data_IF_490365236403
#
_entry.id   IF_490365236403
#
_cell.length_a   1.000
_cell.length_b   1.000
_cell.length_c   1.000
_cell.angle_alpha   90.00
_cell.angle_beta   90.00
_cell.angle_gamma   90.00
#
_symmetry.space_group_name_H-M   'P 1'
#
loop_
_entity.id
_entity.type
_entity.pdbx_description
1 polymer ?
#
# COMPACT_ATOMS: atom_id res chain seq x y z
N UNK A 1 -54.30 6.88 -39.27
CA UNK A 1 -53.45 8.21 -39.45
C UNK A 1 -52.87 8.24 -37.94
N UNK A 2 -51.68 8.54 -36.62
CA UNK A 2 -50.44 8.75 -37.35
C UNK A 2 -49.58 8.03 -36.56
N UNK A 3 -49.13 6.83 -36.98
CA UNK A 3 -47.62 7.07 -37.14
C UNK A 3 -46.45 7.05 -35.71
N UNK A 4 -45.89 6.07 -35.46
CA UNK A 4 -45.15 6.52 -34.27
C UNK A 4 -43.75 6.77 -35.03
N UNK A 5 -43.28 7.49 -33.04
CA UNK A 5 -41.61 8.08 -33.32
C UNK A 5 -40.94 7.17 -32.17
N UNK A 6 -40.29 6.25 -31.89
CA UNK A 6 -39.33 5.50 -31.15
C UNK A 6 -38.22 6.35 -31.48
N UNK A 7 -38.25 7.27 -30.82
CA UNK A 7 -36.46 8.28 -30.41
C UNK A 7 -35.53 6.91 -30.22
N UNK A 8 -34.81 6.36 -30.94
CA UNK A 8 -33.84 5.61 -30.59
C UNK A 8 -32.24 6.75 -30.05
N UNK A 9 -32.61 6.85 -28.54
CA UNK A 9 -31.31 6.94 -27.43
C UNK A 9 -29.85 6.09 -27.58
N UNK A 10 -29.69 6.47 -28.65
CA UNK A 10 -28.14 5.74 -29.04
C UNK A 10 -27.33 5.88 -27.90
N UNK A 11 -26.85 5.33 -27.44
CA UNK A 11 -25.72 5.45 -26.50
C UNK A 11 -24.35 6.10 -26.93
N UNK A 12 -23.69 7.44 -26.37
CA UNK A 12 -22.63 7.90 -26.57
C UNK A 12 -21.66 6.90 -26.33
N UNK A 13 -20.67 6.36 -27.27
CA UNK A 13 -19.85 5.20 -27.74
C UNK A 13 -18.55 5.77 -26.59
N UNK A 14 -17.89 5.02 -26.29
CA UNK A 14 -16.84 5.22 -25.40
C UNK A 14 -15.71 6.15 -26.27
N UNK A 15 -15.36 6.46 -27.41
CA UNK A 15 -15.30 6.90 -28.62
C UNK A 15 -15.10 8.49 -28.53
N UNK A 16 -16.30 8.97 -28.45
CA UNK A 16 -16.44 10.63 -28.00
C UNK A 16 -15.98 10.83 -27.01
N UNK A 17 -15.82 10.30 -25.78
CA UNK A 17 -15.23 10.56 -24.00
C UNK A 17 -13.96 9.88 -24.39
N UNK A 18 -13.22 9.54 -25.72
CA UNK A 18 -12.16 9.06 -25.68
C UNK A 18 -11.27 10.42 -26.85
N UNK A 19 -12.12 10.66 -27.51
CA UNK A 19 -11.55 11.79 -28.26
C UNK A 19 -11.57 12.67 -27.70
N UNK A 20 -12.73 13.74 -26.98
CA UNK A 20 -12.77 14.54 -26.07
C UNK A 20 -11.52 14.87 -25.22
N UNK A 21 -11.24 13.38 -24.88
CA UNK A 21 -10.16 13.44 -23.42
C UNK A 21 -8.93 13.91 -24.65
N UNK A 22 -8.16 13.38 -25.57
CA UNK A 22 -7.39 13.78 -26.83
C UNK A 22 -7.27 15.04 -27.35
N UNK A 23 -8.47 15.70 -27.68
CA UNK A 23 -8.13 17.01 -28.48
C UNK A 23 -8.44 18.04 -26.95
N UNK A 24 -8.45 17.96 -26.00
CA UNK A 24 -8.27 18.50 -24.98
C UNK A 24 -6.77 18.27 -24.65
N UNK A 25 -6.16 17.27 -24.34
CA UNK A 25 -4.52 16.96 -24.37
C UNK A 25 -3.83 17.99 -25.65
N UNK A 26 -4.47 17.83 -27.06
CA UNK A 26 -3.86 18.74 -28.50
C UNK A 26 -3.85 20.06 -28.05
N UNK A 27 -5.46 20.90 -27.82
CA UNK A 27 -5.13 21.92 -27.18
C UNK A 27 -4.06 22.60 -25.86
N UNK A 28 -3.63 21.78 -25.30
CA UNK A 28 -2.88 22.14 -24.51
C UNK A 28 -1.39 22.34 -24.84
N UNK A 29 -1.06 22.10 -25.92
CA UNK A 29 0.28 22.29 -26.42
C UNK A 29 1.10 23.95 -26.42
N UNK A 30 0.22 24.87 -26.25
CA UNK A 30 0.03 26.53 -25.97
C UNK A 30 -0.24 26.61 -24.52
N UNK A 31 -0.76 25.92 -23.69
CA UNK A 31 -0.78 26.47 -22.39
C UNK A 31 0.42 25.66 -20.83
N UNK A 32 1.48 25.97 -20.53
CA UNK A 32 2.09 25.88 -19.49
C UNK A 32 2.80 24.42 -19.31
N UNK A 33 3.91 24.60 -20.23
CA UNK A 33 5.41 23.70 -19.83
C UNK A 33 5.45 23.04 -18.35
N UNK A 34 4.47 22.74 -17.56
CA UNK A 34 4.90 21.92 -16.37
C UNK A 34 5.44 21.19 -15.97
N UNK A 35 6.51 21.03 -17.02
CA UNK A 35 7.57 19.73 -16.91
C UNK A 35 8.79 19.96 -15.09
N UNK A 36 8.74 21.25 -14.93
CA UNK A 36 9.08 21.91 -13.40
C UNK A 36 7.63 21.79 -12.23
N UNK A 37 8.12 21.56 -11.38
CA UNK A 37 7.71 22.20 -10.05
C UNK A 37 7.71 24.15 -10.13
N UNK A 38 7.03 24.29 -10.84
CA UNK A 38 7.05 25.88 -10.53
C UNK A 38 6.39 26.67 -10.45
N UNK A 39 5.48 27.01 -8.89
CA UNK A 39 4.51 28.11 -9.22
C UNK A 39 4.66 29.41 -9.13
N UNK A 40 4.97 30.48 -10.39
CA UNK A 40 5.16 31.65 -10.75
C UNK A 40 4.18 32.27 -9.63
N UNK A 41 5.17 33.70 -9.20
CA UNK A 41 4.16 35.09 -9.20
C UNK A 41 5.37 35.96 -9.59
N UNK A 42 5.20 36.70 -9.62
CA UNK A 42 6.05 38.02 -10.20
C UNK A 42 6.91 39.43 -9.80
N UNK A 43 7.45 38.86 -8.51
CA UNK A 43 8.75 39.43 -7.78
C UNK A 43 9.44 39.06 -6.87
N UNK A 44 10.56 38.28 -7.53
CA UNK A 44 12.15 37.74 -7.39
C UNK A 44 12.38 37.56 -6.01
N UNK A 45 11.26 36.65 -5.24
CA UNK A 45 11.72 35.99 -4.63
C UNK A 45 11.52 34.68 -4.91
N UNK A 46 12.82 33.57 -4.55
CA UNK A 46 13.20 32.49 -4.42
C UNK A 46 11.94 31.44 -4.14
N UNK A 47 11.20 30.68 -5.05
CA UNK A 47 10.50 29.22 -4.72
C UNK A 47 11.01 28.05 -4.61
N UNK A 48 10.30 27.95 -2.82
CA UNK A 48 10.48 27.04 -2.05
C UNK A 48 10.17 25.59 -3.10
N UNK A 49 10.44 24.87 -3.51
CA UNK A 49 10.01 23.68 -4.23
C UNK A 49 9.40 22.74 -3.23
N UNK A 50 8.19 21.77 -3.67
CA UNK A 50 6.65 21.36 -2.59
C UNK A 50 7.98 20.37 -1.81
N UNK A 51 9.07 19.90 -2.45
CA UNK A 51 9.78 19.11 -1.46
C UNK A 51 10.59 19.90 -0.06
N UNK A 52 10.24 21.10 -0.55
CA UNK A 52 11.22 21.90 0.96
C UNK A 52 10.53 23.12 1.19
N UNK A 53 8.93 22.47 1.44
CA UNK A 53 8.30 23.20 2.00
C UNK A 53 8.32 23.07 3.68
N UNK A 54 8.35 24.03 4.42
CA UNK A 54 7.58 23.90 5.68
C UNK A 54 6.10 23.18 6.22
N UNK A 55 5.64 22.91 7.38
CA UNK A 55 4.55 22.50 7.40
C UNK A 55 3.56 23.57 7.41
N UNK A 56 4.08 24.89 8.01
CA UNK A 56 3.73 26.22 7.92
C UNK A 56 3.10 26.49 6.14
N UNK A 57 3.92 26.39 5.43
CA UNK A 57 3.91 26.49 3.68
C UNK A 57 3.18 25.86 2.89
N UNK A 58 3.43 24.07 3.55
CA UNK A 58 1.85 23.13 3.04
C UNK A 58 0.28 23.71 3.37
N UNK A 59 0.15 24.28 5.20
CA UNK A 59 -1.00 24.84 5.37
C UNK A 59 -0.97 25.81 4.36
N UNK A 60 -0.33 27.06 3.69
CA UNK A 60 -0.63 28.07 3.00
C UNK A 60 -0.98 27.37 1.62
N UNK A 61 -0.51 26.50 1.05
CA UNK A 61 -0.64 25.52 -0.01
C UNK A 61 -1.81 25.31 -0.50
N UNK A 62 -2.18 24.61 1.05
CA UNK A 62 -3.52 23.31 0.87
C UNK A 62 -4.65 24.81 0.67
N UNK A 63 -4.74 25.55 1.28
CA UNK A 63 -5.62 26.66 1.08
C UNK A 63 -5.75 27.54 -0.23
N UNK A 64 -4.50 28.12 -0.93
CA UNK A 64 -4.51 28.76 -2.26
C UNK A 64 -5.40 27.01 -3.20
N UNK A 65 -4.90 25.60 -2.81
CA UNK A 65 -5.29 24.77 -3.44
C UNK A 65 -6.75 24.74 -3.59
N UNK A 66 -7.54 24.37 -2.30
CA UNK A 66 -8.89 25.08 -2.25
C UNK A 66 -9.32 26.29 -3.12
N UNK A 67 -8.87 27.35 -2.88
CA UNK A 67 -9.16 28.85 -4.08
C UNK A 67 -9.67 28.20 -5.46
N UNK A 68 -8.44 27.61 -6.15
CA UNK A 68 -8.16 27.44 -6.97
C UNK A 68 -9.25 26.76 -7.68
N UNK A 69 -9.26 25.09 -6.40
CA UNK A 69 -10.37 24.98 -6.99
C UNK A 69 -12.03 25.17 -6.91
N UNK A 70 -12.34 25.75 -5.99
CA UNK A 70 -13.90 26.79 -5.78
C UNK A 70 -13.56 27.53 -7.22
N UNK A 71 -12.86 27.73 -7.25
CA UNK A 71 -12.61 28.68 -8.85
C UNK A 71 -13.05 28.19 -10.11
N UNK A 72 -11.78 26.99 -10.17
CA UNK A 72 -12.63 25.93 -11.08
C UNK A 72 -13.77 25.54 -11.63
N UNK A 73 -14.75 24.76 -10.11
CA UNK A 73 -15.26 24.18 -9.79
C UNK A 73 -16.69 25.01 -10.56
N UNK A 74 -16.99 26.14 -9.75
CA UNK A 74 -17.59 27.47 -9.87
C UNK A 74 -17.82 27.47 -11.68
N UNK A 75 -16.35 27.94 -11.92
CA UNK A 75 -16.70 28.38 -13.54
C UNK A 75 -17.25 27.00 -14.62
N UNK A 76 -16.66 25.39 -14.00
CA UNK A 76 -17.29 24.56 -15.07
C UNK A 76 -18.65 24.32 -14.24
N UNK A 77 -19.18 24.21 -13.29
CA UNK A 77 -20.44 24.37 -13.49
C UNK A 77 -21.19 25.62 -13.61
N UNK A 78 -21.07 26.58 -14.20
CA UNK A 78 -22.02 27.51 -14.78
C UNK A 78 -21.14 27.04 -16.60
N UNK A 79 -20.35 26.61 -17.30
CA UNK A 79 -20.36 26.33 -18.69
C UNK A 79 -21.00 24.48 -18.56
N UNK A 80 -21.49 24.39 -18.11
CA UNK A 80 -22.16 22.92 -17.70
C UNK A 80 -23.75 23.03 -17.64
N UNK A 81 -24.04 23.95 -17.02
CA UNK A 81 -25.38 24.43 -16.74
C UNK A 81 -26.10 23.45 -15.60
N UNK A 82 -24.58 23.43 -14.32
CA UNK A 82 -24.98 23.08 -13.13
C UNK A 82 -25.21 21.38 -13.13
N UNK A 83 -24.24 20.88 -14.05
CA UNK A 83 -23.98 19.34 -14.19
C UNK A 83 -22.65 19.07 -13.43
N UNK A 84 -22.55 18.46 -12.44
CA UNK A 84 -21.65 17.86 -11.75
C UNK A 84 -20.68 17.25 -12.18
N UNK A 85 -21.41 15.95 -13.08
CA UNK A 85 -20.23 14.86 -13.83
C UNK A 85 -19.45 15.77 -14.51
N UNK A 86 -19.90 16.63 -15.80
CA UNK A 86 -18.93 17.63 -16.47
C UNK A 86 -18.23 18.40 -15.63
N UNK A 87 -18.67 19.30 -14.83
CA UNK A 87 -17.76 20.08 -14.41
C UNK A 87 -16.84 19.62 -13.02
N UNK A 88 -16.94 18.59 -13.08
CA UNK A 88 -15.66 17.50 -12.20
C UNK A 88 -14.58 16.80 -13.11
N UNK A 89 -14.76 17.33 -14.72
CA UNK A 89 -13.65 16.69 -15.57
C UNK A 89 -12.55 18.03 -15.59
N UNK A 90 -12.77 18.91 -15.09
CA UNK A 90 -11.55 20.28 -15.21
C UNK A 90 -11.12 19.82 -13.91
N UNK A 91 -11.75 19.90 -12.29
CA UNK A 91 -10.91 19.25 -11.31
C UNK A 91 -10.07 18.30 -11.10
N UNK A 92 -10.17 17.14 -12.06
CA UNK A 92 -10.41 16.34 -12.45
C UNK A 92 -8.26 16.55 -12.88
N UNK A 93 -8.72 17.27 -13.70
CA UNK A 93 -7.46 17.66 -14.85
C UNK A 93 -6.73 18.43 -13.95
N UNK A 94 -7.20 19.64 -13.37
CA UNK A 94 -6.17 19.92 -12.43
C UNK A 94 -5.92 19.13 -11.66
N UNK A 95 -6.16 18.49 -10.91
CA UNK A 95 -5.68 17.56 -9.89
C UNK A 95 -4.63 16.15 -10.35
N UNK A 96 -4.73 16.24 -11.98
CA UNK A 96 -3.47 15.35 -12.59
C UNK A 96 -2.51 16.62 -13.30
N UNK A 97 -2.38 17.61 -13.66
CA UNK A 97 -1.27 18.28 -13.41
C UNK A 97 -0.67 18.90 -12.73
N UNK A 98 -1.09 18.64 -11.52
CA UNK A 98 0.02 18.55 -9.91
C UNK A 98 0.39 17.29 -9.58
N UNK A 99 -0.26 16.56 -9.89
CA UNK A 99 0.24 14.95 -9.71
C UNK A 99 -0.33 15.00 -8.18
N UNK A 100 -1.65 15.26 -7.63
CA UNK A 100 -2.58 14.36 -6.92
C UNK A 100 -4.17 13.29 -7.60
N UNK A 101 -3.55 12.25 -7.16
CA UNK A 101 -4.70 11.48 -7.50
C UNK A 101 -6.18 11.84 -7.24
N UNK A 102 -7.19 11.23 -7.90
CA UNK A 102 -8.36 11.64 -7.41
C UNK A 102 -9.08 11.35 -6.01
N UNK A 103 -9.79 11.86 -5.46
CA UNK A 103 -10.50 11.34 -4.15
C UNK A 103 -10.87 10.48 -4.05
N UNK A 104 -10.82 8.82 -3.78
CA UNK A 104 -12.11 7.84 -3.87
C UNK A 104 -13.01 8.35 -3.08
N UNK A 105 -14.26 7.91 -3.66
CA UNK A 105 -16.05 8.60 -3.11
C UNK A 105 -16.51 7.78 -4.15
N UNK A 106 -17.93 7.26 -3.75
CA UNK A 106 -19.05 6.94 -4.17
C UNK A 106 -19.51 7.84 -5.26
N UNK A 107 -19.80 8.79 -4.87
CA UNK A 107 -20.53 10.12 -5.69
C UNK A 107 -19.56 11.11 -6.04
N UNK A 108 -19.47 11.82 -7.53
CA UNK A 108 -18.60 12.99 -7.36
C UNK A 108 -19.05 13.96 -6.56
N UNK A 109 -19.70 14.58 -6.28
CA UNK A 109 -20.23 15.36 -5.54
C UNK A 109 -19.41 15.34 -4.04
N UNK A 110 -19.16 14.00 -3.21
CA UNK A 110 -18.34 13.71 -2.42
C UNK A 110 -17.13 13.95 -3.02
N UNK A 111 -16.41 13.47 -3.97
CA UNK A 111 -15.48 13.66 -4.77
C UNK A 111 -15.14 15.71 -4.79
N UNK A 112 -15.52 16.22 -5.51
CA UNK A 112 -15.93 18.20 -5.22
C UNK A 112 -16.21 18.32 -3.85
N UNK A 113 -16.43 17.51 -2.48
CA UNK A 113 -16.64 18.61 -1.42
C UNK A 113 -15.04 17.68 -0.56
N UNK A 114 -14.53 16.39 -1.17
CA UNK A 114 -13.28 16.41 -0.86
C UNK A 114 -12.15 17.70 -1.23
N UNK A 115 -12.30 17.95 -2.75
CA UNK A 115 -11.19 18.61 -3.50
C UNK A 115 -11.68 20.03 -2.39
N UNK A 116 -12.74 20.53 -2.16
CA UNK A 116 -13.17 21.64 -1.47
C UNK A 116 -12.88 21.57 -0.14
N UNK A 117 -12.04 20.53 0.55
CA UNK A 117 -11.58 20.64 1.94
C UNK A 117 -10.41 21.03 1.88
N UNK A 118 -9.88 22.16 3.24
CA UNK A 118 -8.32 22.08 3.33
C UNK A 118 -7.80 21.24 4.19
N UNK A 119 -8.37 20.88 4.65
CA UNK A 119 -8.04 19.25 5.41
C UNK A 119 -7.42 18.20 4.50
N UNK A 120 -8.15 18.19 3.65
CA UNK A 120 -7.62 17.04 2.46
C UNK A 120 -6.76 17.52 2.09
N UNK A 121 -6.35 18.26 1.06
CA UNK A 121 -5.63 18.83 0.44
C UNK A 121 -4.11 19.48 1.54
N UNK A 122 -4.06 19.41 2.38
CA UNK A 122 -3.07 19.01 3.92
C UNK A 122 -2.57 18.00 3.68
N UNK A 123 -3.39 16.98 3.97
CA UNK A 123 -2.78 15.72 4.21
C UNK A 123 -2.11 15.09 2.40
N UNK A 124 -3.28 15.50 1.51
CA UNK A 124 -2.29 14.86 0.04
C UNK A 124 -1.30 15.48 -0.23
N UNK A 125 -1.08 16.83 0.00
CA UNK A 125 0.42 17.85 -0.41
C UNK A 125 1.29 16.95 0.71
N UNK A 126 0.95 17.20 2.03
CA UNK A 126 2.23 16.05 3.04
C UNK A 126 2.67 14.94 2.34
N UNK A 127 1.88 14.38 2.09
CA UNK A 127 1.98 12.40 1.39
C UNK A 127 3.42 12.92 0.18
N UNK A 128 2.49 13.95 -0.95
CA UNK A 128 3.15 14.18 -2.14
C UNK A 128 4.69 14.46 -1.91
N UNK A 129 4.84 15.80 -1.27
CA UNK A 129 5.85 16.46 -0.78
C UNK A 129 6.65 14.83 0.22
N UNK A 130 6.42 14.04 1.35
CA UNK A 130 7.32 13.23 2.21
C UNK A 130 8.06 12.40 1.08
N UNK A 131 7.05 11.94 -0.37
CA UNK A 131 7.71 10.86 -1.37
C UNK A 131 8.63 11.35 -2.13
N UNK A 132 8.33 12.98 -2.68
CA UNK A 132 9.29 13.37 -3.21
C UNK A 132 10.55 13.53 -2.33
N UNK A 133 11.16 14.20 -1.29
CA UNK A 133 11.83 14.18 -0.63
C UNK A 133 12.82 12.61 -0.38
N UNK A 134 11.79 11.61 -0.39
CA UNK A 134 12.21 10.16 0.17
C UNK A 134 12.93 10.09 -1.82
N UNK A 135 12.47 10.23 -2.56
CA UNK A 135 12.62 9.56 -3.97
C UNK A 135 14.25 10.51 -4.29
N UNK A 136 14.15 12.05 -3.67
CA UNK A 136 15.62 12.85 -3.65
C UNK A 136 16.37 11.66 -3.14
N UNK A 137 16.50 11.66 -1.83
CA UNK A 137 17.11 11.06 -1.43
C UNK A 137 17.74 9.71 -2.00
N UNK A 138 16.66 8.67 -2.80
CA UNK A 138 17.18 7.24 -3.49
C UNK A 138 17.90 7.93 -4.78
N UNK A 139 17.53 8.89 -5.48
CA UNK A 139 18.28 9.80 -6.45
C UNK A 139 19.54 10.00 -6.05
N UNK A 140 19.86 10.76 -4.98
CA UNK A 140 20.75 11.10 -4.45
C UNK A 140 22.08 10.14 -4.12
N UNK A 141 21.41 8.66 -4.05
CA UNK A 141 22.14 7.65 -3.59
C UNK A 141 22.16 7.49 -1.95
N UNK A 142 21.49 8.18 -1.28
CA UNK A 142 21.84 7.64 0.12
C UNK A 142 21.21 6.65 0.79
N UNK A 143 19.75 6.38 0.23
CA UNK A 143 19.32 4.67 0.63
C UNK A 143 19.94 3.63 -0.17
N UNK A 144 20.38 3.51 0.08
CA UNK A 144 21.61 1.75 -0.16
C UNK A 144 22.68 1.19 0.96
N UNK A 145 22.91 -0.19 0.96
CA UNK A 145 23.72 -0.84 2.00
C UNK A 145 24.31 -0.26 3.08
N UNK A 146 25.03 0.64 2.28
CA UNK A 146 26.70 1.10 2.85
C UNK A 146 25.96 2.93 3.12
N UNK A 147 24.78 3.00 3.67
CA UNK A 147 24.51 4.33 4.15
C UNK A 147 23.05 3.96 4.97
N UNK A 148 22.05 4.91 4.33
CA UNK A 148 20.69 4.58 5.05
C UNK A 148 19.51 3.77 4.37
N UNK A 149 19.85 2.26 4.79
CA UNK A 149 19.40 1.62 4.82
C UNK A 149 17.90 1.19 4.91
N UNK A 150 16.93 0.71 3.65
CA UNK A 150 15.55 0.96 3.68
C UNK A 150 15.19 2.25 2.89
N UNK A 151 15.28 3.11 3.93
CA UNK A 151 14.50 4.88 4.01
C UNK A 151 15.87 5.55 3.84
N UNK A 152 15.65 6.71 4.15
CA UNK A 152 16.68 8.16 4.76
C UNK A 152 16.01 8.08 6.23
N UNK A 153 17.30 8.84 6.83
CA UNK A 153 17.48 9.04 7.91
C UNK A 153 16.29 10.00 8.32
N UNK A 154 16.15 11.33 7.35
CA UNK A 154 15.04 12.31 7.40
C UNK A 154 13.77 11.70 7.67
N UNK A 155 13.54 10.81 6.45
CA UNK A 155 12.00 10.11 6.56
C UNK A 155 11.92 9.49 7.77
N UNK A 156 13.18 8.77 8.47
CA UNK A 156 12.69 8.19 9.94
C UNK A 156 12.57 9.41 10.87
N UNK A 157 13.51 10.17 10.86
CA UNK A 157 13.09 11.45 11.64
C UNK A 157 11.65 11.91 11.75
N UNK A 158 11.30 11.87 10.44
CA UNK A 158 10.07 12.61 10.19
C UNK A 158 8.90 11.87 10.79
N UNK A 159 9.08 10.42 10.77
CA UNK A 159 7.82 9.38 11.26
C UNK A 159 7.72 9.72 12.63
N UNK A 160 9.14 9.66 13.55
CA UNK A 160 9.07 9.61 14.85
C UNK A 160 8.93 10.57 15.39
N UNK A 161 8.89 12.07 14.85
CA UNK A 161 8.45 13.44 15.49
C UNK A 161 6.73 12.90 15.28
N UNK A 162 6.41 12.45 13.78
CA UNK A 162 4.67 12.22 13.83
C UNK A 162 4.09 11.76 14.51
N UNK A 163 4.47 10.11 15.06
CA UNK A 163 3.97 9.38 15.94
C UNK A 163 4.16 9.82 17.69
N UNK A 164 5.32 10.89 17.82
CA UNK A 164 5.30 10.96 18.83
C UNK A 164 4.19 12.71 19.45
N UNK A 165 3.89 13.45 18.46
CA UNK A 165 2.68 14.15 18.15
C UNK A 165 1.38 13.79 18.31
N UNK A 166 1.58 12.14 17.73
CA UNK A 166 0.06 11.89 17.85
C UNK A 166 0.24 11.10 19.21
N UNK A 167 0.93 10.24 20.04
CA UNK A 167 0.85 9.86 20.55
C UNK A 167 0.40 10.79 21.77
N UNK A 168 0.96 12.07 22.23
CA UNK A 168 0.55 13.26 22.96
C UNK A 168 -0.98 14.04 22.69
N UNK A 169 -1.16 13.73 21.52
CA UNK A 169 -2.74 14.04 21.54
C UNK A 169 -3.34 12.97 22.48
N UNK A 170 -3.41 11.75 21.82
CA UNK A 170 -3.61 10.71 22.98
C UNK A 170 -3.91 10.53 23.89
N UNK A 171 -2.66 11.21 24.68
CA UNK A 171 -2.56 11.36 26.16
C UNK A 171 -3.17 12.24 26.25
N UNK A 172 -3.59 13.32 25.92
CA UNK A 172 -4.68 14.35 26.42
C UNK A 172 -5.99 14.24 26.16
N UNK A 173 -6.36 13.57 25.59
CA UNK A 173 -7.82 13.10 25.13
C UNK A 173 -8.46 12.09 25.92
N UNK A 174 -9.52 11.65 26.45
CA UNK A 174 -10.22 11.23 27.16
C UNK A 174 -11.27 10.84 25.96
N UNK A 175 -11.76 9.62 26.80
CA UNK A 175 -12.97 9.36 25.88
C UNK A 175 -14.03 8.58 26.95
N UNK A 176 -15.03 8.95 27.02
CA UNK A 176 -16.41 8.75 28.43
C UNK A 176 -17.34 7.63 27.76
N UNK A 177 -17.50 6.21 28.24
CA UNK A 177 -18.28 5.82 27.60
C UNK A 177 -19.73 5.66 28.43
N UNK A 178 -20.80 5.13 28.13
CA UNK A 178 -22.20 5.12 28.06
C UNK A 178 -22.34 4.80 30.01
N UNK A 179 -21.41 4.15 30.68
CA UNK A 179 -21.52 3.82 32.37
C UNK A 179 -20.32 5.10 32.92
N UNK A 180 -20.26 6.11 31.97
CA UNK A 180 -19.45 7.35 32.98
C UNK A 180 -18.24 6.77 33.14
N UNK A 181 -17.56 5.72 32.29
CA UNK A 181 -15.85 5.69 32.62
C UNK A 181 -15.24 6.37 31.97
N UNK A 182 -14.15 6.84 32.48
CA UNK A 182 -13.10 7.73 31.63
C UNK A 182 -11.85 6.51 31.77
N UNK A 183 -11.11 6.76 30.42
CA UNK A 183 -10.25 6.54 29.67
C UNK A 183 -9.44 7.39 28.95
N UNK A 184 -7.98 7.43 28.76
CA UNK A 184 -7.29 8.22 27.65
C UNK A 184 -7.29 7.26 27.01
N UNK A 185 -7.83 8.01 25.78
CA UNK A 185 -7.56 7.43 24.68
C UNK A 185 -5.89 6.74 24.20
N UNK A 186 -4.99 7.35 24.29
CA UNK A 186 -4.04 6.32 24.26
C UNK A 186 -3.48 4.89 25.27
N UNK A 187 -4.74 4.74 26.23
CA UNK A 187 -4.35 3.49 27.25
C UNK A 187 -5.47 2.70 26.43
N UNK A 188 -6.34 3.25 25.48
CA UNK A 188 -7.77 2.34 24.82
C UNK A 188 -7.02 2.05 23.55
N UNK A 189 -5.71 2.29 22.43
CA UNK A 189 -5.01 2.39 22.23
C UNK A 189 -4.04 1.72 21.90
N UNK A 190 -3.46 1.23 23.10
CA UNK A 190 -2.34 0.17 23.41
C UNK A 190 -3.06 -1.45 23.96
N UNK A 191 -4.27 -1.50 23.69
CA UNK A 191 -5.57 -2.61 23.89
C UNK A 191 -5.87 -2.78 22.71
N UNK A 192 -5.42 -1.68 21.47
CA UNK A 192 -5.56 -2.30 20.06
C UNK A 192 -4.18 -3.08 19.46
N UNK A 193 -5.22 -3.36 18.25
CA UNK A 193 -3.81 -3.83 16.82
C UNK A 193 -3.10 -2.80 16.52
N UNK A 194 -2.87 -1.29 16.95
CA UNK A 194 -2.34 0.03 16.95
C UNK A 194 -1.18 -0.18 17.81
N UNK A 195 -1.09 -1.14 18.65
CA UNK A 195 -0.10 -1.63 19.70
C UNK A 195 0.64 -2.97 18.85
N UNK A 196 2.20 -2.86 18.48
CA UNK A 196 2.65 -3.83 17.55
C UNK A 196 2.49 -5.06 18.57
N UNK A 197 3.08 -5.29 19.52
CA UNK A 197 2.89 -6.60 20.01
C UNK A 197 1.79 -7.12 19.61
N UNK A 198 0.63 -6.45 19.89
CA UNK A 198 -0.94 -7.11 20.28
C UNK A 198 -1.00 -7.54 18.38
N UNK A 199 -0.48 -6.69 17.46
CA UNK A 199 -0.54 -7.01 16.37
C UNK A 199 0.23 -8.16 15.66
N UNK A 200 1.74 -8.53 15.84
CA UNK A 200 2.16 -9.48 16.10
C UNK A 200 2.07 -10.48 16.72
N UNK A 201 0.90 -10.69 17.41
CA UNK A 201 0.19 -11.96 18.35
C UNK A 201 -0.89 -12.22 17.47
N UNK A 202 -1.63 -11.19 17.23
CA UNK A 202 -2.71 -11.64 16.50
C UNK A 202 -2.36 -12.14 14.98
N UNK A 203 -1.29 -11.79 14.44
CA UNK A 203 -0.67 -12.60 12.70
C UNK A 203 -0.28 -13.72 12.79
N UNK A 204 0.46 -14.07 14.41
CA UNK A 204 1.31 -15.14 14.42
C UNK A 204 0.00 -16.11 14.89
N UNK A 205 -0.58 -15.75 15.43
CA UNK A 205 -2.29 -16.83 16.26
C UNK A 205 -2.77 -16.94 14.49
N UNK A 206 -2.98 -15.82 13.89
CA UNK A 206 -3.83 -16.44 12.22
C UNK A 206 -3.13 -17.35 11.04
N UNK A 207 -1.69 -17.18 11.30
CA UNK A 207 -0.61 -17.89 10.79
C UNK A 207 -0.62 -19.48 11.34
N UNK A 208 -0.61 -19.30 12.74
CA UNK A 208 -1.17 -20.95 13.86
C UNK A 208 -2.31 -21.61 13.19
N UNK A 209 -3.29 -20.82 13.09
CA UNK A 209 -4.54 -21.43 12.73
C UNK A 209 -4.57 -21.82 11.37
N UNK A 210 -4.28 -20.81 10.37
CA UNK A 210 -3.96 -21.65 8.77
C UNK A 210 -3.23 -22.90 8.05
N UNK A 211 -1.87 -23.09 8.99
CA UNK A 211 -1.14 -23.98 9.61
C UNK A 211 -1.34 -25.34 9.94
N UNK A 212 -2.36 -25.00 11.48
CA UNK A 212 -3.12 -26.45 11.85
C UNK A 212 -4.38 -26.79 10.74
N UNK A 213 -5.12 -25.68 10.38
CA UNK A 213 -6.05 -26.21 8.99
C UNK A 213 -5.37 -26.96 7.79
N UNK A 214 -3.95 -26.67 7.43
CA UNK A 214 -3.23 -27.22 6.21
C UNK A 214 -3.17 -28.73 6.65
N UNK A 215 -2.49 -28.83 8.10
CA UNK A 215 -2.44 -30.23 8.52
C UNK A 215 -3.49 -31.15 8.41
N UNK A 216 -5.01 -30.64 8.90
CA UNK A 216 -5.72 -31.36 8.99
C UNK A 216 -6.33 -31.56 7.31
N UNK A 217 -6.28 -30.52 6.77
CA UNK A 217 -7.10 -30.97 5.21
C UNK A 217 -5.70 -31.68 4.51
N UNK A 218 -4.35 -31.90 4.43
CA UNK A 218 -3.45 -32.44 3.84
C UNK A 218 -2.63 -31.59 3.16
N UNK A 219 -2.81 -30.25 3.44
CA UNK A 219 -2.36 -29.34 2.12
C UNK A 219 -1.02 -29.04 3.19
N UNK A 220 0.19 -28.79 1.96
CA UNK A 220 1.21 -27.96 2.19
C UNK A 220 1.56 -26.54 2.39
N UNK A 221 3.23 -26.56 3.41
CA UNK A 221 2.92 -25.05 2.89
C UNK A 221 4.33 -24.87 2.43
N UNK A 222 4.19 -24.02 1.58
CA UNK A 222 5.68 -23.25 1.06
C UNK A 222 5.66 -21.49 0.73
N UNK A 223 6.96 -21.32 0.97
CA UNK A 223 7.68 -19.93 1.29
C UNK A 223 7.98 -19.17 -0.09
N UNK A 224 7.64 -18.76 -1.12
CA UNK A 224 8.17 -17.75 -2.10
C UNK A 224 8.64 -16.59 -1.40
N UNK A 225 9.99 -16.05 -2.16
CA UNK A 225 10.22 -14.65 -2.58
C UNK A 225 9.83 -14.55 -3.95
N UNK A 226 9.50 -13.16 -4.60
CA UNK A 226 9.42 -12.43 -5.12
C UNK A 226 9.78 -11.21 -5.48
N UNK A 227 10.54 -10.82 -6.49
CA UNK A 227 11.60 -9.49 -6.01
C UNK A 227 10.77 -8.92 -7.73
N UNK A 228 11.58 -7.25 -7.70
CA UNK A 228 11.62 -6.49 -8.62
C UNK A 228 12.81 -6.66 -9.63
N UNK A 229 12.93 -6.46 -10.91
CA UNK A 229 13.69 -6.08 -12.00
C UNK A 229 14.38 -5.72 -11.97
N UNK A 230 15.87 -5.54 -11.75
CA UNK A 230 17.30 -5.18 -11.58
C UNK A 230 17.15 -3.53 -11.82
N UNK A 231 16.32 -3.05 -13.05
CA UNK A 231 16.24 -1.58 -13.25
C UNK A 231 15.37 -1.40 -12.03
N UNK A 232 14.45 -1.24 -11.46
CA UNK A 232 13.60 -1.05 -10.76
C UNK A 232 14.75 -0.47 -9.01
N UNK A 233 15.64 -1.45 -8.80
CA UNK A 233 17.00 -1.13 -7.82
C UNK A 233 17.33 0.05 -8.16
N UNK A 234 17.40 0.91 -7.43
CA UNK A 234 18.34 2.12 -7.21
C UNK A 234 19.69 2.07 -7.48
N UNK A 235 20.19 0.85 -6.29
CA UNK A 235 21.59 0.15 -6.13
C UNK A 235 22.12 -0.43 -7.89
N UNK A 236 21.05 -0.82 -8.63
CA UNK A 236 21.39 -0.74 -10.31
C UNK A 236 22.02 -0.06 -10.88
N UNK A 237 23.00 -0.42 -12.03
CA UNK A 237 23.72 0.31 -12.88
C UNK A 237 22.24 0.86 -13.60
N UNK A 238 21.47 0.18 -14.10
CA UNK A 238 20.14 -0.10 -14.66
C UNK A 238 19.22 1.12 -14.61
N UNK A 239 19.16 1.47 -13.35
CA UNK A 239 18.16 2.13 -12.36
C UNK A 239 17.23 2.81 -13.22
N UNK A 240 15.90 2.97 -13.91
CA UNK A 240 15.60 3.36 -14.49
C UNK A 240 14.19 4.94 -13.34
N UNK A 241 14.44 4.95 -12.41
CA UNK A 241 14.20 5.95 -11.70
C UNK A 241 12.57 5.83 -10.82
N UNK A 242 12.23 4.26 -10.51
CA UNK A 242 11.04 3.46 -10.52
C UNK A 242 11.37 3.49 -8.91
N UNK A 243 9.73 4.43 -8.62
CA UNK A 243 10.05 4.79 -7.10
C UNK A 243 9.20 3.22 -6.18
N UNK A 244 9.60 3.07 -4.87
CA UNK A 244 9.34 2.16 -4.41
C UNK A 244 7.61 2.08 -4.66
N UNK A 245 6.96 2.58 -4.60
CA UNK A 245 5.61 2.70 -4.41
C UNK A 245 4.95 2.10 -6.46
N UNK A 246 5.89 2.64 -6.71
CA UNK A 246 5.75 1.71 -8.63
C UNK A 246 6.13 0.96 -8.44
N UNK A 247 7.23 0.41 -7.94
CA UNK A 247 7.55 -1.40 -8.04
C UNK A 247 6.54 -2.36 -6.88
N UNK A 248 6.05 -1.88 -5.95
CA UNK A 248 4.93 -2.14 -5.40
C UNK A 248 4.16 -2.74 -6.09
N UNK A 249 3.27 -1.10 -7.01
CA UNK A 249 2.47 -1.40 -8.03
C UNK A 249 2.60 -2.42 -9.01
N UNK A 250 3.82 -2.54 -9.23
CA UNK A 250 4.09 -3.60 -10.42
C UNK A 250 4.50 -5.16 -9.67
N UNK A 251 4.42 -5.38 -8.48
CA UNK A 251 4.29 -6.88 -7.95
C UNK A 251 3.13 -7.35 -7.85
N UNK A 252 2.50 -5.86 -7.25
CA UNK A 252 0.67 -5.85 -6.88
C UNK A 252 0.26 -6.55 -8.48
N UNK A 253 0.23 -6.00 -9.85
CA UNK A 253 -0.05 -6.21 -10.94
C UNK A 253 0.70 -7.93 -11.39
N UNK A 254 1.65 -8.59 -11.19
CA UNK A 254 2.01 -9.42 -10.95
C UNK A 254 1.58 -10.56 -10.34
N UNK A 255 1.20 -10.11 -8.87
CA UNK A 255 -0.15 -11.05 -8.08
C UNK A 255 -1.54 -10.51 -8.86
N UNK A 256 -1.45 -10.35 -9.53
CA UNK A 256 -3.35 -9.56 -9.89
C UNK A 256 -3.23 -10.86 -11.17
N UNK A 257 -2.47 -10.77 -12.16
CA UNK A 257 -1.99 -12.16 -13.00
C UNK A 257 -2.06 -13.55 -12.70
N UNK A 258 -1.02 -13.82 -12.15
CA UNK A 258 -1.02 -15.02 -10.74
C UNK A 258 -2.51 -15.18 -10.50
N UNK A 259 -2.95 -15.12 -9.37
CA UNK A 259 -4.34 -14.93 -9.08
C UNK A 259 -5.30 -15.06 -10.47
N UNK A 260 -5.67 -14.58 -11.23
CA UNK A 260 -6.02 -14.83 -12.41
C UNK A 260 -6.59 -15.89 -12.83
N UNK A 261 -4.82 -16.40 -13.44
CA UNK A 261 -4.29 -17.65 -13.91
C UNK A 261 -4.76 -18.78 -12.98
N UNK A 262 -4.40 -18.78 -11.65
CA UNK A 262 -4.86 -19.53 -10.88
C UNK A 262 -6.61 -20.04 -10.70
N UNK A 263 -7.07 -18.85 -10.48
CA UNK A 263 -8.62 -19.24 -10.66
C UNK A 263 -9.33 -19.74 -12.17
N UNK A 264 -8.53 -19.62 -13.06
CA UNK A 264 -8.86 -20.16 -14.39
C UNK A 264 -8.69 -21.53 -14.39
N UNK A 265 -7.75 -22.14 -13.31
CA UNK A 265 -8.00 -23.44 -13.06
C UNK A 265 -8.31 -24.13 -11.97
N UNK A 266 -8.72 -23.43 -11.18
CA UNK A 266 -9.84 -24.04 -9.90
C UNK A 266 -8.90 -23.87 -9.08
N UNK A 267 -7.51 -23.47 -8.64
CA UNK A 267 -6.82 -24.01 -8.19
C UNK A 267 -6.56 -22.83 -6.59
N UNK A 268 -6.73 -23.21 -5.31
CA UNK A 268 -7.08 -22.35 -4.58
C UNK A 268 -5.85 -22.31 -3.67
N UNK A 269 -5.13 -21.39 -3.16
CA UNK A 269 -4.44 -21.12 -2.05
C UNK A 269 -4.87 -19.91 -1.16
N UNK A 270 -3.93 -20.06 0.30
CA UNK A 270 -4.54 -19.64 0.98
C UNK A 270 -2.97 -19.29 2.15
N UNK A 271 -3.16 -18.28 2.97
CA UNK A 271 -1.55 -17.60 3.19
C UNK A 271 -1.36 -16.75 3.75
N UNK A 272 -0.56 -16.00 3.22
CA UNK A 272 0.17 -14.74 3.94
C UNK A 272 1.18 -13.95 3.25
N UNK A 273 0.95 -12.87 2.59
CA UNK A 273 2.16 -12.19 1.87
C UNK A 273 2.28 -10.52 2.56
N UNK A 274 4.13 -10.77 3.18
CA UNK A 274 4.48 -9.83 4.06
C UNK A 274 5.81 -9.56 2.49
N UNK A 275 5.62 -7.97 2.14
CA UNK A 275 6.00 -7.15 1.86
C UNK A 275 7.51 -6.38 2.64
N UNK A 276 8.58 -6.63 2.20
CA UNK A 276 9.82 -6.18 3.06
C UNK A 276 10.83 -5.12 1.70
N UNK A 277 11.40 -4.01 2.44
CA UNK A 277 12.29 -2.97 1.49
C UNK A 277 13.61 -4.09 1.56
N UNK A 278 14.57 -4.25 0.19
CA UNK A 278 15.60 -4.07 0.32
C UNK A 278 16.56 -3.28 0.39
N UNK A 279 17.45 -3.06 0.29
CA UNK A 279 18.39 -1.97 1.34
C UNK A 279 18.54 -0.89 0.29
N UNK A 280 17.92 -0.70 -1.03
CA UNK A 280 17.65 0.32 -1.83
C UNK A 280 16.65 0.67 -1.76
N UNK A 281 15.46 0.17 -0.77
CA UNK A 281 14.33 0.93 -0.64
C UNK A 281 13.25 -0.43 -1.95
N UNK A 282 13.87 -0.89 -2.54
CA UNK A 282 12.99 -1.79 -3.84
C UNK A 282 11.98 -2.95 -3.05
N UNK A 283 10.97 -2.70 -2.93
CA UNK A 283 10.05 -3.75 -2.21
C UNK A 283 10.41 -5.07 -2.94
N UNK A 284 10.28 -6.43 -1.92
CA UNK A 284 10.01 -7.59 -2.58
C UNK A 284 8.92 -8.34 -2.00
N UNK A 285 8.17 -9.06 -2.52
CA UNK A 285 7.32 -9.92 -1.45
C UNK A 285 7.72 -11.38 -0.85
N UNK A 286 7.57 -11.50 0.27
CA UNK A 286 7.74 -13.20 0.89
C UNK A 286 6.53 -13.87 0.94
N UNK A 287 5.43 -14.86 0.29
CA UNK A 287 4.53 -15.44 0.11
C UNK A 287 4.32 -16.72 1.35
N UNK A 288 4.20 -16.38 2.39
CA UNK A 288 3.77 -18.13 3.02
C UNK A 288 2.24 -18.81 2.46
N UNK A 289 2.42 -19.78 1.01
CA UNK A 289 1.16 -20.01 0.73
C UNK A 289 0.64 -21.69 1.34
N UNK A 290 -0.20 -21.98 1.52
CA UNK A 290 -0.56 -23.32 1.61
C UNK A 290 -1.68 -23.77 0.61
N UNK A 291 -1.11 -24.94 -0.08
CA UNK A 291 -2.53 -25.77 -0.88
C UNK A 291 -2.30 -27.20 -0.86
N UNK A 292 -2.83 -27.44 -1.79
CA UNK A 292 -2.67 -29.51 -2.31
C UNK A 292 -1.64 -29.60 -2.68
N UNK A 293 -1.06 -30.76 -2.14
CA UNK A 293 0.58 -30.97 -2.56
C UNK A 293 0.65 -31.43 -4.14
N UNK A 294 -0.60 -31.98 -4.35
CA UNK A 294 -1.00 -31.66 -6.06
C UNK A 294 -0.87 -31.06 -7.48
N UNK A 295 -0.58 -30.09 -6.16
CA UNK A 295 -1.05 -28.40 -7.67
C UNK A 295 0.53 -27.74 -6.92
N UNK A 296 1.41 -28.20 -6.30
CA UNK A 296 2.27 -27.12 -5.87
C UNK A 296 3.08 -26.73 -7.55
N UNK A 297 3.87 -27.85 -7.87
CA UNK A 297 4.33 -27.89 -9.52
C UNK A 297 3.77 -27.40 -9.93
N UNK A 298 2.62 -26.74 -10.32
CA UNK A 298 1.98 -25.75 -11.29
C UNK A 298 1.68 -24.44 -10.85
N UNK A 299 1.38 -24.23 -9.12
CA UNK A 299 1.85 -23.23 -8.68
C UNK A 299 2.89 -22.28 -8.80
N UNK A 300 3.99 -23.82 -8.75
CA UNK A 300 5.51 -22.60 -8.63
C UNK A 300 5.74 -22.11 -10.14
N UNK A 301 5.56 -23.07 -11.03
CA UNK A 301 5.57 -22.73 -12.81
C UNK A 301 4.74 -21.23 -12.86
N UNK A 302 3.63 -20.99 -12.64
CA UNK A 302 2.59 -19.62 -12.71
C UNK A 302 3.47 -18.49 -11.85
N UNK A 303 4.11 -18.81 -11.03
CA UNK A 303 4.56 -17.78 -9.92
C UNK A 303 5.96 -17.43 -10.69
N UNK A 304 6.72 -18.30 -10.87
CA UNK A 304 8.12 -18.09 -11.71
C UNK A 304 7.70 -17.28 -13.26
N UNK A 305 6.69 -18.01 -14.14
CA UNK A 305 6.58 -17.51 -15.29
C UNK A 305 6.32 -15.78 -15.07
N UNK A 306 5.21 -15.26 -13.99
CA UNK A 306 5.12 -13.91 -14.03
C UNK A 306 6.19 -13.13 -12.85
N UNK A 307 6.69 -13.83 -12.19
CA UNK A 307 7.97 -13.47 -11.39
C UNK A 307 9.06 -12.48 -12.52
N UNK A 308 9.07 -13.53 -13.91
CA UNK A 308 10.05 -13.41 -15.05
C UNK A 308 9.37 -12.89 -16.34
N UNK A 309 8.19 -12.37 -15.93
CA UNK A 309 7.64 -11.86 -17.17
C UNK A 309 8.03 -10.40 -17.96
N UNK A 310 8.66 -9.59 -16.62
CA UNK A 310 9.39 -8.28 -17.04
C UNK A 310 10.64 -8.52 -17.14
N UNK A 311 11.89 -8.75 -18.35
CA UNK A 311 13.21 -8.57 -18.25
C UNK A 311 13.91 -9.58 -17.63
N UNK A 312 12.88 -11.30 -17.75
CA UNK A 312 13.35 -12.27 -17.43
C UNK A 312 14.71 -13.02 -17.92
N UNK A 313 15.41 -12.42 -18.97
CA UNK A 313 16.43 -12.43 -19.67
C UNK A 313 18.24 -11.62 -19.34
N UNK A 314 17.52 -10.72 -18.02
CA UNK A 314 18.66 -10.54 -17.07
C UNK A 314 19.57 -10.98 -16.64
N UNK A 315 20.84 -10.68 -17.02
CA UNK A 315 22.08 -11.34 -15.93
C UNK A 315 21.62 -11.91 -14.03
N UNK A 316 21.06 -13.13 -14.00
CA UNK A 316 21.06 -13.31 -12.74
C UNK A 316 19.50 -13.52 -12.65
N UNK A 317 18.44 -12.99 -13.87
CA UNK A 317 17.22 -13.12 -12.97
C UNK A 317 17.02 -14.10 -12.94
N UNK A 318 17.04 -15.24 -13.04
CA UNK A 318 16.55 -16.80 -12.71
C UNK A 318 16.74 -17.31 -11.39
N UNK A 319 17.87 -16.52 -10.93
CA UNK A 319 18.31 -16.99 -9.17
C UNK A 319 17.90 -15.83 -8.37
N UNK A 320 17.37 -14.75 -8.70
CA UNK A 320 17.02 -13.44 -7.93
C UNK A 320 15.43 -13.19 -7.89
N UNK A 321 15.06 -13.09 -8.89
CA UNK A 321 13.82 -12.59 -8.91
C UNK A 321 12.60 -13.94 -8.53
N UNK A 322 12.72 -15.15 -8.60
CA UNK A 322 11.70 -16.25 -7.79
C UNK A 322 12.72 -16.74 -6.83
N UNK A 323 11.93 -17.27 -5.84
CA UNK A 323 12.67 -18.14 -4.76
C UNK A 323 11.82 -19.28 -4.59
N UNK A 324 11.62 -20.67 -4.37
CA UNK A 324 10.61 -21.17 -4.03
C UNK A 324 11.44 -22.44 -2.94
N UNK A 325 10.46 -22.29 -1.89
CA UNK A 325 11.22 -23.32 -1.05
C UNK A 325 9.53 -24.19 -0.19
N UNK A 326 9.72 -25.40 0.01
CA UNK A 326 9.10 -26.44 0.68
C UNK A 326 9.15 -26.17 1.87
N UNK A 327 8.32 -26.42 3.02
CA UNK A 327 8.08 -26.06 4.63
C UNK A 327 8.48 -27.58 4.60
N UNK A 328 9.68 -27.62 5.50
CA UNK A 328 9.80 -29.42 5.63
C UNK A 328 8.64 -29.41 6.72
N UNK A 329 8.62 -30.74 7.11
CA UNK A 329 7.79 -31.50 8.28
C UNK A 329 8.27 -32.35 8.96
N UNK A 330 7.75 -32.42 10.23
CA UNK A 330 8.79 -33.43 11.54
C UNK A 330 9.78 -32.19 12.23
N UNK A 331 10.02 -32.91 12.97
CA UNK A 331 11.56 -32.46 13.86
C UNK A 331 12.55 -31.46 12.92
N UNK A 332 12.14 -30.59 13.71
CA UNK A 332 13.53 -29.47 13.09
C UNK A 332 14.82 -29.96 14.00
N UNK A 333 16.08 -30.21 13.21
CA UNK A 333 17.31 -31.41 14.14
C UNK A 333 18.00 -30.07 15.14
N UNK A 334 17.75 -28.92 14.54
CA UNK A 334 18.76 -27.36 15.30
C UNK A 334 18.00 -26.97 15.98
N UNK A 335 16.82 -26.89 16.40
CA UNK A 335 16.23 -26.38 17.25
C UNK A 335 15.06 -27.54 18.32
N UNK A 336 14.93 -29.35 17.94
CA UNK A 336 14.25 -29.78 18.68
C UNK A 336 12.56 -29.42 18.29
N UNK A 337 12.17 -28.51 17.95
CA UNK A 337 10.95 -28.30 17.40
C UNK A 337 10.46 -28.74 16.77
N UNK A 338 8.60 -29.10 16.26
CA UNK A 338 8.76 -28.99 14.87
C UNK A 338 8.84 -28.03 14.08
N UNK A 339 9.25 -28.35 12.65
CA UNK A 339 9.08 -27.67 11.38
C UNK A 339 7.75 -26.82 11.68
N UNK A 340 7.73 -25.46 11.47
CA UNK A 340 6.75 -24.71 11.40
C UNK A 340 6.11 -23.37 10.45
N UNK A 341 5.82 -23.54 9.75
CA UNK A 341 5.70 -22.53 8.60
C UNK A 341 5.03 -21.25 9.61
N UNK A 342 4.51 -20.92 10.99
CA UNK A 342 4.68 -19.85 11.78
C UNK A 342 6.57 -19.88 11.93
N UNK A 343 6.87 -20.34 12.28
CA UNK A 343 8.54 -20.31 11.89
C UNK A 343 8.88 -19.64 11.05
N UNK A 344 9.14 -19.83 9.81
CA UNK A 344 9.52 -19.50 8.75
C UNK A 344 8.94 -18.52 8.79
N UNK A 345 8.03 -17.95 8.85
CA UNK A 345 7.18 -16.63 8.26
C UNK A 345 7.73 -15.90 9.55
N UNK A 346 7.80 -15.99 10.66
CA UNK A 346 8.30 -15.30 11.80
C UNK A 346 9.06 -14.11 11.78
N UNK A 347 10.60 -14.58 11.54
CA UNK A 347 11.65 -13.30 11.31
C UNK A 347 11.06 -11.95 10.93
N UNK A 348 10.43 -12.51 9.50
CA UNK A 348 9.89 -11.53 8.56
C UNK A 348 8.89 -10.22 9.47
N UNK A 349 7.87 -11.40 10.21
CA UNK A 349 6.93 -10.63 10.68
C UNK A 349 7.76 -9.84 11.95
N UNK A 350 8.26 -10.34 12.56
CA UNK A 350 9.12 -9.74 14.28
C UNK A 350 9.91 -8.69 13.50
N UNK A 351 11.00 -8.81 12.15
CA UNK A 351 11.35 -7.34 11.57
C UNK A 351 10.54 -6.02 11.03
N UNK A 352 9.57 -6.52 10.51
CA UNK A 352 8.35 -5.45 10.07
C UNK A 352 8.08 -4.79 11.33
N UNK A 353 7.65 -5.51 12.06
CA UNK A 353 7.05 -4.85 13.13
C UNK A 353 7.41 -3.99 14.68
N UNK A 354 7.97 -4.65 14.91
CA UNK A 354 9.01 -4.45 16.00
C UNK A 354 10.53 -4.67 16.82
N UNK A 355 11.03 -5.54 15.80
CA UNK A 355 12.11 -6.04 16.02
C UNK A 355 12.25 -7.50 17.13
N UNK A 356 11.28 -7.43 17.65
CA UNK A 356 11.11 -8.60 18.31
C UNK A 356 11.75 -9.95 18.51
N UNK A 357 12.51 -10.49 19.65
CA UNK A 357 13.01 -11.55 19.76
C UNK A 357 14.56 -12.13 18.65
N UNK A 358 14.92 -10.76 17.91
CA UNK A 358 15.93 -10.27 16.97
C UNK A 358 17.18 -9.41 17.69
N UNK A 359 18.43 -10.19 17.71
CA UNK A 359 19.12 -8.89 18.28
C UNK A 359 19.92 -8.23 17.40
N UNK A 360 19.89 -8.77 15.86
CA UNK A 360 20.69 -8.05 14.61
C UNK A 360 20.00 -8.38 13.44
N UNK A 361 19.56 -7.57 12.68
CA UNK A 361 19.19 -7.72 11.30
C UNK A 361 19.90 -8.45 10.23
N UNK A 362 19.34 -8.85 9.24
CA UNK A 362 20.29 -9.76 8.40
C UNK A 362 21.39 -8.58 7.72
N UNK A 363 22.04 -7.48 8.30
CA UNK A 363 22.99 -6.83 7.92
C UNK A 363 23.87 -6.46 8.92
N UNK A 364 23.05 -7.21 10.30
CA UNK A 364 24.11 -6.39 11.71
C UNK A 364 23.85 -5.04 12.32
N UNK A 365 22.44 -4.82 12.03
CA UNK A 365 21.97 -3.67 12.42
C UNK A 365 21.12 -4.02 13.45
N UNK A 366 20.84 -3.17 14.25
CA UNK A 366 19.95 -3.27 15.73
C UNK A 366 19.02 -3.58 15.23
N UNK A 367 18.16 -4.76 15.42
CA UNK A 367 16.56 -5.07 15.01
C UNK A 367 15.34 -3.96 15.12
N UNK A 368 15.72 -3.14 16.41
CA UNK A 368 14.25 -2.33 16.67
C UNK A 368 14.62 -1.12 15.79
N UNK A 369 15.63 -0.73 15.96
CA UNK A 369 16.10 0.30 14.74
C UNK A 369 15.73 0.10 12.86
N UNK A 370 16.27 -1.54 12.70
CA UNK A 370 15.62 -1.77 11.46
C UNK A 370 14.18 -1.57 11.18
N UNK A 371 13.43 -1.84 12.37
CA UNK A 371 12.25 -2.04 12.42
C UNK A 371 11.73 -0.94 12.07
N UNK A 372 12.11 0.11 12.80
CA UNK A 372 11.70 1.63 12.75
C UNK A 372 11.80 2.39 11.32
N UNK A 373 12.74 1.70 10.85
CA UNK A 373 12.79 2.36 8.90
C UNK A 373 11.91 1.86 8.52
N UNK A 374 12.14 0.15 8.23
CA UNK A 374 10.90 -0.19 7.36
C UNK A 374 9.52 0.20 7.68
N UNK A 375 9.33 0.74 8.66
CA UNK A 375 7.99 1.20 9.05
C UNK A 375 7.93 2.80 8.49
N UNK A 376 8.41 3.56 8.94
CA UNK A 376 8.96 4.80 8.02
C UNK A 376 9.23 4.57 6.55
N UNK A 377 9.51 3.53 6.11
CA UNK A 377 9.53 3.47 4.73
C UNK A 377 8.22 2.50 4.11
N UNK A 378 7.26 1.59 4.50
CA UNK A 378 6.09 1.44 4.72
C UNK A 378 4.89 2.36 4.58
N UNK A 379 4.98 3.30 6.16
CA UNK A 379 4.30 4.74 6.05
C UNK A 379 4.55 5.75 4.54
N UNK A 380 5.85 5.86 4.62
CA UNK A 380 6.32 6.71 3.79
C UNK A 380 5.59 6.49 2.12
N UNK A 381 6.15 5.38 1.68
CA UNK A 381 5.15 5.33 0.15
C UNK A 381 3.76 4.21 0.16
N UNK A 382 3.29 4.26 1.45
CA UNK A 382 1.99 3.99 1.52
C UNK A 382 1.71 2.36 1.32
N UNK A 383 2.75 1.47 1.71
CA UNK A 383 2.65 0.09 1.43
C UNK A 383 2.36 -0.90 2.87
N UNK A 384 1.01 -1.45 2.64
CA UNK A 384 0.56 -2.79 3.32
C UNK A 384 1.52 -3.68 3.08
N UNK A 385 2.19 -3.83 4.57
CA UNK A 385 3.08 -4.76 4.77
C UNK A 385 2.30 -6.09 4.36
N UNK A 386 1.64 -6.61 5.46
CA UNK A 386 0.86 -7.56 5.93
C UNK A 386 -0.72 -8.05 5.08
N UNK A 387 -0.64 -9.12 4.46
CA UNK A 387 -1.86 -9.29 3.84
C UNK A 387 -1.89 -10.90 4.10
N UNK A 388 -3.29 -11.17 4.49
CA UNK A 388 -4.62 -12.36 4.58
C UNK A 388 -4.13 -12.32 2.96
N UNK A 389 -4.39 -14.10 2.35
CA UNK A 389 -4.33 -14.51 1.10
C UNK A 389 -5.43 -15.48 1.62
N UNK A 390 -6.64 -15.32 0.79
CA UNK A 390 -7.67 -16.58 0.96
C UNK A 390 -8.34 -16.85 2.44
N UNK A 391 -9.01 -17.81 2.52
CA UNK A 391 -9.42 -17.76 4.59
C UNK A 391 -10.30 -16.82 4.32
N UNK A 392 -10.83 -16.59 5.83
CA UNK A 392 -11.97 -16.20 6.50
C UNK A 392 -11.68 -14.75 6.97
N UNK A 393 -12.03 -13.69 6.57
CA UNK A 393 -11.97 -12.22 6.69
C UNK A 393 -11.54 -11.82 8.21
N UNK A 394 -10.78 -11.23 7.99
CA UNK A 394 -9.69 -10.53 9.60
C UNK A 394 -10.73 -9.89 10.49
N UNK A 395 -11.83 -9.36 9.90
CA UNK A 395 -12.90 -9.02 10.72
C UNK A 395 -14.07 -10.08 11.12
N UNK A 396 -14.25 -10.62 10.32
CA UNK A 396 -14.78 -12.12 10.92
C UNK A 396 -14.51 -12.87 12.15
N UNK A 397 -13.13 -13.14 12.03
CA UNK A 397 -12.12 -13.69 13.09
C UNK A 397 -12.07 -12.71 14.37
N UNK A 398 -12.13 -11.29 14.16
CA UNK A 398 -11.79 -10.23 15.19
C UNK A 398 -13.28 -10.47 16.00
N UNK A 399 -14.03 -10.80 15.18
CA UNK A 399 -15.74 -10.27 15.87
C UNK A 399 -15.69 -11.94 16.12
N UNK A 400 -15.71 -12.97 15.31
CA UNK A 400 -15.34 -14.72 16.12
C UNK A 400 -14.98 -14.50 17.99
N UNK A 401 -13.75 -14.20 17.66
CA UNK A 401 -13.05 -13.89 18.88
C UNK A 401 -13.91 -13.07 19.96
N UNK A 402 -14.92 -12.32 19.93
CA UNK A 402 -15.53 -11.32 21.29
C UNK A 402 -16.84 -12.62 21.75
N UNK A 403 -17.06 -14.02 20.42
CA UNK A 403 -18.09 -14.73 20.94
C UNK A 403 -17.60 -15.85 21.85
N UNK A 404 -18.73 -16.25 23.49
CA UNK A 404 -18.15 -17.15 23.66
C UNK A 404 -18.64 -18.65 22.98
N UNK A 405 -18.11 -19.46 23.59
CA UNK A 405 -18.22 -21.17 22.85
C UNK A 405 -19.66 -21.47 22.57
N UNK A 406 -20.83 -20.60 23.51
CA UNK A 406 -22.03 -21.31 23.53
C UNK A 406 -22.36 -20.39 22.36
N UNK A 407 -22.22 -19.19 22.15
CA UNK A 407 -22.79 -18.61 20.51
C UNK A 407 -22.44 -19.30 19.13
N UNK A 408 -21.14 -19.88 19.59
CA UNK A 408 -20.73 -20.75 18.04
C UNK A 408 -21.22 -21.65 17.44
N UNK A 409 -21.39 -23.08 19.07
CA UNK A 409 -21.61 -24.32 18.47
C UNK A 409 -23.24 -24.07 17.59
N UNK A 410 -22.98 -24.53 16.30
CA UNK A 410 -24.00 -25.36 15.78
C UNK A 410 -24.31 -24.62 14.16
N UNK A 411 -23.56 -23.72 14.20
CA UNK A 411 -23.28 -22.26 12.91
C UNK A 411 -22.62 -22.78 11.72
N UNK A 412 -22.52 -23.43 10.93
CA UNK A 412 -21.39 -23.89 10.29
C UNK A 412 -20.53 -22.65 9.43
N UNK A 413 -21.21 -21.51 9.50
CA UNK A 413 -20.57 -20.82 9.17
C UNK A 413 -19.80 -19.70 10.24
N UNK A 414 -19.99 -19.79 10.88
CA UNK A 414 -18.81 -19.50 12.61
C UNK A 414 -17.88 -20.67 12.70
N UNK A 415 -18.45 -21.50 12.78
CA UNK A 415 -17.33 -22.81 12.95
C UNK A 415 -16.51 -23.00 11.90
N UNK A 416 -16.78 -22.33 10.55
CA UNK A 416 -15.60 -22.49 9.77
C UNK A 416 -14.73 -21.19 9.50
N UNK A 417 -15.22 -20.12 9.65
CA UNK A 417 -14.49 -18.85 10.17
C UNK A 417 -13.62 -18.74 11.05
#
# INVERSE_FOLDING_TARGET
MIAGFSGNIQPVEEWEAVAIKKDAAIQTAGILNLKGNQWQQESGAIMHRLSDASLTQIKWMARGEVRKAKQIFKNALRSTFGDYQSAWVELAVHLALIGIAEPEAETVEWKVNRVLCTKWWRRRLRVKQAREQENKAIDAGLVKKSKQIYVSDQTVARRRAQRGQNDRILENLTAINDLGQEYKLYDLAQLSISNPQIRRAELMTRISGFEQYSKNWGDVGEFYTITCPSKMHSSSRKYDGTTPKQAQAYLSTQWQKIRAKLNRKKIEVYGFRVVEPHHDGCPHWHLLLFMDASVTGFVRSVLKSYALEVDGSEAGAEKHRFKAERILTGTNPKTGGEYSAAGYIAKYISKAIDGYGVDFDLFGNDAQAASARIEAWASTWGIRQFQQIGGASVTVWRELRRLRDEEIKGCEVLERA
#
